data_IF_757524297709
#
_entry.id   IF_757524297709
#
_cell.length_a   1.000
_cell.length_b   1.000
_cell.length_c   1.000
_cell.angle_alpha   90.00
_cell.angle_beta   90.00
_cell.angle_gamma   90.00
#
_symmetry.space_group_name_H-M   'P 1'
#
loop_
_entity.id
_entity.type
_entity.pdbx_description
1 polymer ?
#
# COMPACT_ATOMS: atom_id res chain seq x y z
N UNK A 1 42.05 15.32 2.25
CA UNK A 1 40.76 15.37 1.82
C UNK A 1 40.01 13.57 1.02
N UNK A 2 40.63 13.79 -0.08
CA UNK A 2 40.84 12.61 -0.83
C UNK A 2 41.39 11.19 0.67
N UNK A 3 42.21 11.30 0.98
CA UNK A 3 42.95 10.30 1.90
C UNK A 3 41.58 10.10 3.01
N UNK A 4 41.47 11.45 3.86
CA UNK A 4 40.39 11.14 4.87
C UNK A 4 38.99 10.43 4.20
N UNK A 5 38.43 10.52 3.12
CA UNK A 5 37.29 9.71 2.78
C UNK A 5 37.73 8.27 2.53
N UNK A 6 38.91 7.97 1.98
CA UNK A 6 39.09 6.57 1.62
C UNK A 6 39.48 6.03 3.11
N UNK A 7 40.19 6.47 3.91
CA UNK A 7 40.20 6.52 5.77
C UNK A 7 39.01 5.80 5.94
N UNK A 8 38.34 6.88 5.81
CA UNK A 8 36.70 6.54 6.46
C UNK A 8 36.05 5.88 6.47
N UNK A 9 35.79 5.84 4.16
CA UNK A 9 34.96 4.72 4.36
C UNK A 9 35.20 3.30 3.89
N UNK A 10 36.86 3.05 3.33
CA UNK A 10 37.25 1.97 3.19
C UNK A 10 37.97 1.66 4.11
N UNK A 11 38.83 1.78 4.87
CA UNK A 11 39.76 1.25 6.24
C UNK A 11 39.16 1.24 7.56
N UNK A 12 38.22 2.03 7.36
CA UNK A 12 37.05 1.93 8.63
C UNK A 12 35.33 1.25 8.56
N UNK A 13 35.08 0.40 7.33
CA UNK A 13 34.54 -0.13 6.67
C UNK A 13 33.24 0.11 6.80
N UNK A 14 33.02 1.57 6.46
CA UNK A 14 31.59 2.17 6.34
C UNK A 14 30.44 2.08 5.54
N UNK A 15 31.47 1.74 4.48
CA UNK A 15 30.38 1.21 3.37
C UNK A 15 29.67 -0.30 3.94
N UNK A 16 30.04 -0.58 4.53
CA UNK A 16 29.34 -1.64 5.01
C UNK A 16 27.68 -1.41 5.72
N UNK A 17 27.71 -0.50 6.23
CA UNK A 17 27.26 0.16 7.15
C UNK A 17 25.81 1.14 5.75
N UNK A 18 26.08 1.38 4.85
CA UNK A 18 25.81 1.92 3.69
C UNK A 18 25.09 0.74 3.13
N UNK A 19 26.12 -0.14 2.94
CA UNK A 19 24.81 -1.55 2.00
C UNK A 19 23.87 -1.86 2.82
N UNK A 20 24.46 -2.36 4.54
CA UNK A 20 23.24 -2.67 5.01
C UNK A 20 21.97 -1.96 5.04
N UNK A 21 21.98 -0.31 5.44
CA UNK A 21 21.28 0.26 5.03
C UNK A 21 20.20 0.42 4.08
N UNK A 22 21.06 0.69 2.42
CA UNK A 22 20.52 0.30 1.14
C UNK A 22 19.47 -1.21 1.33
N UNK A 23 19.78 -2.23 2.11
CA UNK A 23 19.53 -3.53 2.13
C UNK A 23 18.32 -3.45 2.41
N UNK A 24 17.99 -2.83 4.12
CA UNK A 24 17.33 -2.62 5.17
C UNK A 24 15.96 -1.74 4.36
N UNK A 25 16.47 -1.28 3.31
CA UNK A 25 15.38 -0.10 3.19
C UNK A 25 14.63 -0.55 1.62
N UNK A 26 15.45 -1.48 1.18
CA UNK A 26 14.98 -2.33 -0.31
C UNK A 26 13.79 -3.41 0.69
N UNK A 27 14.14 -4.15 1.45
CA UNK A 27 13.15 -4.73 2.20
C UNK A 27 12.01 -4.20 2.89
N UNK A 28 12.21 -3.06 3.28
CA UNK A 28 11.25 -2.08 3.83
C UNK A 28 10.42 -1.90 2.62
N UNK A 29 10.71 -1.10 1.29
CA UNK A 29 9.92 -1.02 0.56
C UNK A 29 9.23 -2.37 -0.51
N UNK A 30 9.63 -3.26 -0.53
CA UNK A 30 9.36 -4.30 -0.99
C UNK A 30 8.25 -5.02 0.07
N UNK A 31 8.60 -5.37 1.02
CA UNK A 31 7.37 -5.62 1.63
C UNK A 31 6.41 -4.60 2.05
N UNK A 32 6.32 -3.27 2.20
CA UNK A 32 5.46 -2.39 2.13
C UNK A 32 4.49 -2.33 1.08
N UNK A 33 4.95 -2.62 -0.41
CA UNK A 33 4.50 -2.85 -1.54
C UNK A 33 3.36 -4.27 -0.98
N UNK A 34 4.13 -5.18 -1.22
CA UNK A 34 2.91 -6.15 -1.15
C UNK A 34 2.10 -6.15 -0.03
N UNK A 35 2.38 -5.64 0.99
CA UNK A 35 0.88 -5.54 2.07
C UNK A 35 0.18 -4.20 1.85
N UNK A 36 1.15 -3.38 1.23
CA UNK A 36 0.13 -2.01 0.73
C UNK A 36 -1.11 -2.89 -0.30
N UNK A 37 -0.05 -3.42 -1.34
CA UNK A 37 -0.84 -4.05 -2.06
C UNK A 37 -2.57 -4.71 -2.27
N UNK A 38 -2.03 -5.88 -1.06
CA UNK A 38 -3.01 -6.84 -0.42
C UNK A 38 -4.17 -5.86 0.26
N UNK A 39 -3.63 -5.16 1.08
CA UNK A 39 -4.49 -3.95 1.95
C UNK A 39 -5.84 -2.98 1.06
N UNK A 40 -4.82 -2.51 -0.12
CA UNK A 40 -5.28 -1.59 -0.78
C UNK A 40 -6.58 -2.25 -1.60
N UNK A 41 -6.13 -3.61 -2.43
CA UNK A 41 -7.20 -3.84 -2.90
C UNK A 41 -7.98 -4.55 -2.33
N UNK A 42 -8.17 -4.75 -1.09
CA UNK A 42 -9.19 -5.48 0.35
C UNK A 42 -10.18 -4.27 0.52
N UNK A 43 -9.28 -3.36 0.63
CA UNK A 43 -10.21 -1.93 1.25
C UNK A 43 -10.65 -1.26 0.11
N UNK A 44 -10.20 -1.25 -0.81
CA UNK A 44 -11.00 -0.96 -2.30
C UNK A 44 -12.31 -1.75 -2.81
N UNK A 45 -12.30 -2.69 -2.42
CA UNK A 45 -13.55 -3.46 -2.98
C UNK A 45 -14.33 -3.38 -1.80
N UNK A 46 -13.95 -3.02 -0.38
CA UNK A 46 -14.89 -2.74 0.92
C UNK A 46 -15.80 -1.09 0.15
N UNK A 47 -14.89 -0.09 -0.31
CA UNK A 47 -15.57 0.95 -0.57
C UNK A 47 -16.36 1.11 -1.39
N UNK A 48 -16.00 0.12 -2.70
CA UNK A 48 -17.12 -0.09 -3.50
C UNK A 48 -18.29 -1.31 -3.53
N UNK A 49 -18.10 -1.52 -2.34
CA UNK A 49 -19.61 -2.23 -1.65
C UNK A 49 -20.41 -1.64 -1.61
N UNK A 50 -21.78 -2.25 -1.85
CA UNK A 50 -23.07 -1.58 -1.58
C UNK A 50 -23.38 -2.01 0.34
N UNK A 51 -22.21 -2.01 0.75
CA UNK A 51 -22.49 -2.53 2.31
C UNK A 51 -21.89 -1.02 2.85
N UNK A 52 -22.89 0.09 3.62
CA UNK A 52 -22.70 0.80 4.52
C UNK A 52 -21.46 0.86 5.59
N UNK A 53 -21.43 -0.04 6.12
CA UNK A 53 -20.67 -0.40 7.16
C UNK A 53 -19.26 -0.77 6.72
N UNK A 54 -18.92 -1.58 5.47
CA UNK A 54 -17.75 -2.18 5.12
C UNK A 54 -17.18 -0.76 4.49
N UNK A 55 -17.77 -0.04 3.83
CA UNK A 55 -17.69 1.80 3.17
C UNK A 55 -16.84 2.10 4.25
N UNK A 56 -17.69 2.56 5.19
CA UNK A 56 -17.24 3.19 6.61
C UNK A 56 -16.16 3.01 6.84
N UNK A 57 -15.73 1.64 7.33
CA UNK A 57 -14.01 1.10 8.12
C UNK A 57 -13.33 1.56 6.66
N UNK A 58 -13.55 1.48 5.52
CA UNK A 58 -12.76 1.68 4.30
C UNK A 58 -12.58 3.59 4.52
N UNK A 59 -13.44 4.19 4.74
CA UNK A 59 -13.45 5.43 4.68
C UNK A 59 -12.69 5.80 5.82
N UNK A 60 -12.30 5.37 7.26
CA UNK A 60 -11.88 6.15 8.05
C UNK A 60 -10.58 5.42 8.01
N UNK A 61 -10.50 4.48 7.59
CA UNK A 61 -8.73 4.08 7.27
C UNK A 61 -7.93 4.58 6.36
N UNK A 62 -8.58 4.91 5.46
CA UNK A 62 -8.01 5.81 4.03
C UNK A 62 -7.32 7.12 5.01
N UNK A 63 -8.67 7.67 5.08
CA UNK A 63 -8.92 9.50 5.54
C UNK A 63 -7.95 8.99 6.51
N UNK A 64 -8.34 8.29 7.66
CA UNK A 64 -6.93 8.91 9.13
C UNK A 64 -5.61 8.74 8.67
N UNK A 65 -5.06 7.62 7.39
CA UNK A 65 -3.68 6.94 7.25
C UNK A 65 -2.89 8.11 6.21
N UNK A 66 -3.90 8.75 5.63
CA UNK A 66 -3.78 9.28 4.49
C UNK A 66 -3.62 11.41 5.03
N UNK A 67 -4.10 11.37 6.23
CA UNK A 67 -4.41 12.55 6.42
C UNK A 67 -3.41 12.79 7.90
N UNK A 68 -2.32 12.00 8.24
CA UNK A 68 -1.60 12.03 9.16
C UNK A 68 -0.67 11.79 8.61
N UNK A 69 1.00 13.01 8.46
CA UNK A 69 2.29 12.58 7.63
C UNK A 69 2.99 11.37 8.27
N UNK A 70 3.82 11.06 7.35
CA UNK A 70 4.12 9.80 7.12
C UNK A 70 5.03 9.54 8.59
N UNK A 71 5.66 10.53 8.51
CA UNK A 71 6.68 10.23 9.93
C UNK A 71 6.12 10.43 11.34
N UNK A 72 4.91 11.25 11.35
CA UNK A 72 4.04 11.19 12.56
C UNK A 72 3.75 10.14 12.64
N UNK A 73 3.25 9.43 11.56
CA UNK A 73 2.52 8.08 11.76
C UNK A 73 3.37 7.17 12.09
N UNK A 74 4.26 7.27 11.92
CA UNK A 74 6.15 6.22 12.13
C UNK A 74 5.48 5.85 13.58
N UNK A 75 5.55 7.53 13.69
CA UNK A 75 6.28 7.61 15.53
C UNK A 75 4.79 7.12 16.18
N UNK A 76 3.85 7.29 16.01
CA UNK A 76 2.58 6.60 16.66
C UNK A 76 2.38 4.72 16.47
N UNK A 77 3.36 4.49 15.37
CA UNK A 77 2.79 2.97 15.11
C UNK A 77 4.37 2.71 16.31
N UNK A 78 5.67 3.15 16.18
CA UNK A 78 6.67 2.45 17.23
C UNK A 78 6.45 3.20 18.31
N UNK A 79 5.83 3.89 19.19
CA UNK A 79 6.04 4.21 20.44
C UNK A 79 4.85 4.14 21.53
N UNK A 80 3.69 4.47 20.10
CA UNK A 80 2.25 3.78 20.84
C UNK A 80 1.80 2.86 20.52
N UNK A 81 1.72 2.13 19.15
CA UNK A 81 0.88 0.62 18.85
C UNK A 81 1.69 -0.34 19.45
N UNK A 82 2.87 -0.20 19.31
CA UNK A 82 4.36 -1.68 18.92
C UNK A 82 4.90 -1.77 20.07
N UNK A 83 4.80 -0.29 20.95
CA UNK A 83 6.43 -0.27 21.95
C UNK A 83 6.13 -1.35 23.24
N UNK A 84 4.71 -1.86 23.38
CA UNK A 84 3.98 -3.02 24.36
C UNK A 84 4.10 -4.15 23.80
N UNK A 85 4.06 -4.16 22.46
CA UNK A 85 4.95 -6.00 22.10
C UNK A 85 6.11 -6.29 21.48
N UNK A 86 7.04 -5.25 22.25
CA UNK A 86 8.47 -5.46 21.83
C UNK A 86 8.83 -5.90 20.40
N UNK A 87 7.99 -5.40 19.21
CA UNK A 87 8.43 -5.43 18.27
C UNK A 87 10.13 -4.61 17.62
N UNK A 88 10.78 -5.62 16.72
CA UNK A 88 11.57 -4.74 16.32
C UNK A 88 11.63 -3.75 15.71
N UNK A 89 12.83 -2.91 15.00
CA UNK A 89 12.20 -1.37 14.62
C UNK A 89 11.87 -1.65 13.31
N UNK A 90 12.56 -2.77 12.40
CA UNK A 90 12.52 -2.92 11.27
C UNK A 90 11.43 -3.21 10.83
N UNK A 91 10.81 -4.53 11.38
CA UNK A 91 9.25 -4.69 11.65
C UNK A 91 8.31 -3.75 11.84
N UNK A 92 8.20 -2.96 12.58
CA UNK A 92 7.23 -1.77 12.82
C UNK A 92 7.71 -0.42 11.64
N UNK A 93 8.76 -0.41 10.95
CA UNK A 93 8.82 0.31 9.96
C UNK A 93 8.03 -0.24 8.81
N UNK A 94 8.24 -1.62 8.23
CA UNK A 94 7.55 -2.67 7.29
C UNK A 94 6.01 -2.50 7.41
N UNK A 95 5.57 -2.69 8.86
CA UNK A 95 3.94 -2.33 9.03
C UNK A 95 3.61 -0.80 8.77
N UNK A 96 4.08 -0.29 9.51
CA UNK A 96 3.68 1.53 9.25
C UNK A 96 3.51 1.71 7.46
N UNK A 97 4.90 1.45 6.89
CA UNK A 97 4.65 1.39 5.49
C UNK A 97 3.77 1.10 4.76
N UNK A 98 3.58 -0.32 5.21
CA UNK A 98 2.65 -1.24 4.67
C UNK A 98 1.22 -0.90 4.82
N UNK A 99 1.23 -0.19 6.07
CA UNK A 99 -0.37 -0.12 6.12
C UNK A 99 -0.71 1.79 5.61
N UNK A 100 0.30 2.13 5.46
CA UNK A 100 0.19 3.50 4.50
C UNK A 100 -0.22 3.25 3.32
N UNK A 101 0.93 2.65 2.41
CA UNK A 101 1.04 2.48 1.21
C UNK A 101 -0.66 1.58 0.68
N UNK A 102 -1.19 1.24 1.77
CA UNK A 102 -2.51 0.47 1.50
C UNK A 102 -3.68 1.51 1.59
N UNK A 103 -3.33 2.62 2.11
CA UNK A 103 -4.69 3.56 2.20
C UNK A 103 -4.32 4.48 0.61
N UNK A 104 -3.03 4.55 -0.10
CA UNK A 104 -3.47 5.41 -1.46
C UNK A 104 -3.24 4.13 -1.98
N UNK A 105 -2.72 2.95 -2.23
CA UNK A 105 -3.43 1.71 -2.86
C UNK A 105 -4.97 1.88 -2.96
N UNK A 106 -5.77 1.92 -1.84
CA UNK A 106 -6.97 1.98 -1.59
C UNK A 106 -7.44 2.68 -3.18
N UNK A 107 -7.13 4.16 -2.54
CA UNK A 107 -7.80 4.93 -3.60
C UNK A 107 -7.22 5.27 -5.11
N UNK A 108 -6.30 4.06 -5.17
CA UNK A 108 -5.83 4.13 -7.00
C UNK A 108 -6.96 3.00 -7.46
N UNK A 109 -6.61 1.92 -6.27
CA UNK A 109 -7.94 0.89 -7.49
C UNK A 109 -9.27 1.05 -7.21
N UNK A 110 -9.76 1.79 -6.52
CA UNK A 110 -11.42 2.32 -6.16
C UNK A 110 -11.56 3.36 -7.65
N UNK A 111 -10.38 4.10 -7.56
CA UNK A 111 -10.24 5.08 -8.65
C UNK A 111 -10.41 4.09 -10.13
N UNK A 112 -10.22 3.29 -10.53
CA UNK A 112 -9.67 2.44 -11.25
C UNK A 112 -11.14 1.86 -11.95
N UNK A 113 -11.61 0.70 -10.46
CA UNK A 113 -12.81 0.26 -10.47
C UNK A 113 -14.26 1.02 -10.95
N UNK A 114 -14.14 2.41 -10.15
CA UNK A 114 -15.39 2.98 -10.90
C UNK A 114 -14.91 4.00 -12.19
N UNK A 115 -14.02 4.21 -12.40
CA UNK A 115 -13.65 5.31 -13.44
C UNK A 115 -14.19 3.41 -15.22
N UNK A 116 -14.35 2.63 -14.33
CA UNK A 116 -15.16 1.54 -15.85
C UNK A 116 -16.59 1.73 -15.92
N UNK A 117 -16.92 1.95 -17.43
CA UNK A 117 -18.12 2.56 -17.64
C UNK A 117 -19.20 1.53 -17.45
N UNK A 118 -20.54 1.94 -16.55
CA UNK A 118 -21.17 1.29 -15.81
C UNK A 118 -21.93 -0.21 -17.19
N UNK A 119 -22.30 0.61 -18.58
CA UNK A 119 -22.71 0.08 -19.18
C UNK A 119 -21.97 -1.68 -19.34
N UNK A 120 -20.27 -1.50 -19.00
CA UNK A 120 -19.83 -2.73 -19.20
C UNK A 120 -20.31 -3.93 -17.88
N UNK A 121 -21.06 -3.58 -16.93
CA UNK A 121 -21.70 -4.14 -16.03
C UNK A 121 -22.89 -4.67 -16.42
N UNK A 122 -23.45 -3.74 -16.67
CA UNK A 122 -24.88 -3.81 -18.06
C UNK A 122 -24.90 -4.73 -18.58
N UNK A 123 -23.71 -4.47 -19.60
CA UNK A 123 -23.78 -5.90 -20.66
C UNK A 123 -23.45 -7.17 -19.93
N UNK A 124 -22.42 -7.34 -19.35
CA UNK A 124 -21.99 -8.35 -18.46
C UNK A 124 -23.62 -8.74 -18.02
N UNK A 125 -24.23 -8.28 -16.84
CA UNK A 125 -25.39 -9.01 -16.49
C UNK A 125 -26.54 -9.09 -17.22
N UNK A 126 -27.04 -8.54 -19.14
CA UNK A 126 -27.80 -9.06 -19.96
C UNK A 126 -27.47 -10.25 -20.63
N UNK A 127 -25.79 -10.51 -20.38
CA UNK A 127 -25.68 -11.96 -20.36
C UNK A 127 -25.72 -12.81 -20.10
N UNK A 128 -26.85 -12.95 -18.40
CA UNK A 128 -26.79 -13.92 -17.73
C UNK A 128 -25.30 -13.79 -16.99
N UNK A 129 -24.62 -13.07 -16.79
CA UNK A 129 -23.37 -13.10 -15.40
C UNK A 129 -23.61 -12.93 -14.26
N UNK A 130 -23.68 -13.60 -13.10
CA UNK A 130 -23.63 -12.99 -11.93
C UNK A 130 -22.44 -11.22 -11.61
N UNK A 131 -22.97 -11.02 -10.34
CA UNK A 131 -22.56 -9.84 -9.96
C UNK A 131 -20.92 -10.04 -10.06
N UNK A 132 -20.56 -11.08 -9.77
CA UNK A 132 -19.45 -11.63 -9.58
C UNK A 132 -17.97 -12.23 -10.37
N UNK A 133 -19.26 -12.41 -11.50
CA UNK A 133 -18.60 -12.88 -12.22
C UNK A 133 -18.37 -12.00 -13.67
N UNK A 134 -19.50 -10.77 -13.73
CA UNK A 134 -19.40 -9.85 -14.07
C UNK A 134 -17.77 -8.72 -14.01
N UNK A 135 -17.70 -8.66 -12.51
CA UNK A 135 -16.89 -8.10 -12.22
C UNK A 135 -15.41 -8.72 -12.05
N UNK A 136 -14.90 -9.74 -11.88
CA UNK A 136 -14.26 -10.49 -11.88
C UNK A 136 -13.87 -10.60 -13.23
N UNK A 137 -14.86 -11.18 -13.99
CA UNK A 137 -14.41 -11.27 -15.63
C UNK A 137 -14.22 -10.13 -16.93
N UNK A 138 -14.70 -9.14 -16.50
CA UNK A 138 -15.32 -7.91 -17.13
C UNK A 138 -14.91 -6.78 -16.70
N UNK A 139 -14.85 -6.12 -15.47
CA UNK A 139 -14.89 -4.91 -15.17
C UNK A 139 -13.32 -4.59 -14.44
N UNK A 140 -12.94 -6.17 -13.36
CA UNK A 140 -11.36 -6.22 -12.70
C UNK A 140 -10.48 -6.10 -13.92
N UNK A 141 -10.63 -6.96 -15.11
CA UNK A 141 -8.99 -6.44 -16.17
C UNK A 141 -9.03 -5.58 -16.61
N UNK A 142 -10.43 -4.66 -16.35
CA UNK A 142 -10.37 -3.35 -17.24
C UNK A 142 -10.04 -2.33 -16.63
N UNK A 143 -10.45 -2.06 -14.97
CA UNK A 143 -9.44 -1.93 -14.12
C UNK A 143 -8.18 -1.57 -13.44
N UNK A 144 -7.84 -3.17 -13.80
CA UNK A 144 -6.24 -3.10 -13.45
C UNK A 144 -5.50 -2.60 -14.63
N UNK A 145 -5.59 -2.50 -15.59
CA UNK A 145 -5.14 -1.98 -16.87
C UNK A 145 -5.34 -0.54 -16.55
N UNK A 146 -6.30 0.33 -16.12
CA UNK A 146 -6.39 1.45 -16.03
C UNK A 146 -5.62 2.19 -15.15
N UNK A 147 -5.63 1.12 -13.87
CA UNK A 147 -4.82 1.99 -12.76
C UNK A 147 -3.26 1.67 -13.05
N UNK A 148 -2.56 0.83 -14.00
CA UNK A 148 -1.38 0.31 -13.26
C UNK A 148 -0.54 1.23 -13.94
N UNK A 149 -0.91 2.53 -14.72
CA UNK A 149 0.50 3.37 -15.14
C UNK A 149 0.33 4.68 -13.37
N UNK A 150 -0.83 4.72 -12.80
CA UNK A 150 -0.59 5.31 -11.82
C UNK A 150 -0.15 4.11 -10.46
N UNK A 151 0.03 3.55 -10.81
CA UNK A 151 0.50 2.52 -9.51
C UNK A 151 1.98 2.15 -9.87
N UNK A 152 2.58 1.91 -10.60
CA UNK A 152 4.18 2.18 -10.83
C UNK A 152 5.03 3.58 -10.65
#
# INVERSE_FOLDING_TARGET
MIQSFIDTMISGQRYLLILQGLGNTLLIALCAVLIGTVLGFAFALMKVSGNKVLKAIAEIYTTVLRGIPLATQLMIFYFVIFAPLGLNRLLVAILAYGFNSGAYCTEIFRSGIQGIDAGQTEAGRSLGLSQWQTFFKIVLPQAVKAVLPTYT
#
